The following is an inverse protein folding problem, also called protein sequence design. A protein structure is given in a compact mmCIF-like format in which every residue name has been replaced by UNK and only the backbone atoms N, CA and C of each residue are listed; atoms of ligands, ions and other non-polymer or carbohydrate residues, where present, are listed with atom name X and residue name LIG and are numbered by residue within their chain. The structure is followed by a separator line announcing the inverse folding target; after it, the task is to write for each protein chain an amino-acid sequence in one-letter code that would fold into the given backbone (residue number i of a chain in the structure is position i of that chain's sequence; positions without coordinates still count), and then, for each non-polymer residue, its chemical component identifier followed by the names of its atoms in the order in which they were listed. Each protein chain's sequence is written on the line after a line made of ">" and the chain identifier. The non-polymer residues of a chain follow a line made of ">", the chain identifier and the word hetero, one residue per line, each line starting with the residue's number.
data_IF_847520073947
#
_entry.id   IF_847520073947
#
_cell.length_a   1.000
_cell.length_b   1.000
_cell.length_c   1.000
_cell.angle_alpha   90.00
_cell.angle_beta   90.00
_cell.angle_gamma   90.00
#
_symmetry.space_group_name_H-M   'P 1'
#
loop_
_entity.id
_entity.type
_entity.pdbx_description
1 polymer ?
#
# COMPACT_ATOMS: atom_id res chain seq x y z
N UNK A 1 7.16 1.26 6.30
CA UNK A 1 6.57 0.78 5.09
C UNK A 1 7.44 -0.25 4.59
N UNK A 2 7.65 -1.11 4.02
CA UNK A 2 8.76 -2.19 3.11
C UNK A 2 9.00 -1.36 1.70
N UNK A 3 10.19 -1.15 1.30
CA UNK A 3 10.94 -0.04 -0.05
C UNK A 3 9.93 -0.81 -1.18
N UNK A 4 9.92 -2.73 -1.12
CA UNK A 4 8.95 -2.95 -2.15
C UNK A 4 7.72 -2.50 -2.32
N UNK A 5 6.83 -1.88 -1.06
CA UNK A 5 5.40 -1.59 -1.06
C UNK A 5 5.51 -0.37 -1.17
N UNK A 6 6.26 0.69 -1.54
CA UNK A 6 6.76 1.63 -1.43
C UNK A 6 6.61 2.48 -3.14
N UNK A 7 7.52 1.61 -3.60
CA UNK A 7 7.55 1.23 -4.87
C UNK A 7 6.51 1.14 -5.87
N UNK A 8 6.08 0.21 -5.28
CA UNK A 8 4.51 -0.60 -5.57
C UNK A 8 3.40 0.44 -5.81
N UNK A 9 3.35 1.26 -4.52
CA UNK A 9 2.56 2.05 -4.52
C UNK A 9 2.67 3.33 -5.07
N UNK A 10 3.95 3.98 -5.87
CA UNK A 10 4.38 4.74 -6.43
C UNK A 10 4.25 4.57 -7.75
N UNK A 11 4.33 3.28 -8.33
CA UNK A 11 4.36 2.82 -9.65
C UNK A 11 2.57 2.70 -10.22
N UNK A 12 1.84 2.15 -8.93
CA UNK A 12 0.27 1.57 -8.80
C UNK A 12 -0.69 2.64 -8.95
N UNK A 13 0.09 3.85 -7.97
CA UNK A 13 -0.92 4.97 -7.51
C UNK A 13 -2.02 4.47 -6.96
N UNK A 14 -2.61 3.68 -5.85
CA UNK A 14 -4.02 3.32 -5.73
C UNK A 14 -4.97 4.22 -5.15
N UNK A 15 -6.10 4.45 -5.80
CA UNK A 15 -7.29 4.99 -5.19
C UNK A 15 -7.31 5.17 -4.23
N UNK A 16 -7.41 3.90 -2.98
CA UNK A 16 -8.16 3.93 -1.69
C UNK A 16 -6.91 2.40 -1.63
N UNK A 17 -7.56 2.06 -0.35
CA UNK A 17 -6.85 0.75 0.74
C UNK A 17 -7.48 -0.43 -0.28
N UNK A 18 -8.91 -0.81 -0.84
CA UNK A 18 -9.07 -1.69 -1.00
C UNK A 18 -8.32 -2.20 -2.45
N UNK A 19 -7.94 -1.09 -3.21
CA UNK A 19 -6.90 -1.07 -4.75
C UNK A 19 -5.79 -1.90 -3.86
N UNK A 20 -4.86 -1.20 -2.86
CA UNK A 20 -3.60 -1.07 -2.66
C UNK A 20 -3.94 -2.38 -2.27
N UNK A 21 -4.94 -3.21 -1.49
CA UNK A 21 -4.25 -4.13 -0.78
C UNK A 21 -4.73 -6.07 -1.95
N UNK A 22 -5.34 -5.04 -3.71
CA UNK A 22 -4.61 -6.19 -4.31
C UNK A 22 -4.10 -6.24 -4.89
N UNK A 23 -2.93 -5.34 -4.62
CA UNK A 23 -1.42 -5.25 -5.23
C UNK A 23 -0.40 -6.38 -4.65
N UNK A 24 0.15 -7.26 -5.92
CA UNK A 24 0.65 -8.50 -5.59
C UNK A 24 1.92 -8.26 -4.64
N UNK A 25 2.52 -8.79 -3.69
CA UNK A 25 2.88 -9.04 -2.55
C UNK A 25 2.69 -7.42 -1.34
N UNK A 26 1.95 -6.82 -1.54
CA UNK A 26 1.57 -6.32 -0.36
C UNK A 26 0.63 -6.96 0.63
N UNK A 27 1.43 -6.68 2.17
CA UNK A 27 0.71 -7.58 3.17
C UNK A 27 -0.54 -6.85 3.70
N UNK A 28 -0.89 -6.84 4.68
CA UNK A 28 -2.16 -6.64 5.79
C UNK A 28 -1.48 -5.24 6.98
N UNK A 29 -0.25 -5.71 7.17
CA UNK A 29 0.57 -4.68 7.84
C UNK A 29 1.26 -3.26 7.08
N UNK A 30 1.07 -3.86 5.48
CA UNK A 30 1.85 -2.65 5.03
C UNK A 30 0.45 -1.79 4.60
N UNK A 31 -0.82 -2.43 4.38
CA UNK A 31 -1.85 -1.60 4.20
C UNK A 31 -2.38 -0.67 5.87
N UNK A 32 -2.03 -1.35 6.89
CA UNK A 32 -2.11 -0.52 8.21
C UNK A 32 -1.67 0.50 8.20
N UNK A 33 0.15 0.74 7.80
CA UNK A 33 1.21 1.48 8.02
C UNK A 33 0.37 2.60 7.27
N UNK A 34 0.09 1.89 5.73
CA UNK A 34 -0.46 3.45 4.87
C UNK A 34 -1.88 3.98 5.45
N UNK A 35 -3.01 3.57 5.42
CA UNK A 35 -3.91 4.04 6.50
C UNK A 35 -3.77 4.90 7.61
N UNK A 36 -2.18 4.64 8.23
CA UNK A 36 -2.10 5.63 9.58
C UNK A 36 -1.13 6.47 8.84
N UNK A 37 -1.00 6.74 7.44
CA UNK A 37 -0.10 7.86 6.94
C UNK A 37 -1.21 8.80 5.90
N UNK A 38 -2.40 8.18 5.82
CA UNK A 38 -3.32 8.82 5.14
C UNK A 38 -4.07 9.96 6.56
N UNK A 39 -4.72 9.62 7.67
CA UNK A 39 -5.02 10.28 8.52
C UNK A 39 -4.08 11.58 8.63
#
# INVERSE_FOLDING_TARGET
>A
LRKEAQEKFSRIRPQNIAQAGRISGITPADLVVLSMYLK
#
